data_IF_045823074160
#
_entry.id   IF_045823074160
#
_cell.length_a   1.000
_cell.length_b   1.000
_cell.length_c   1.000
_cell.angle_alpha   90.00
_cell.angle_beta   90.00
_cell.angle_gamma   90.00
#
_symmetry.space_group_name_H-M   'P 1'
#
loop_
_entity.id
_entity.type
_entity.pdbx_description
1 polymer ?
#
# COMPACT_ATOMS: atom_id res chain seq x y z
N UNK A 1 -13.91 -4.98 0.11
CA UNK A 1 -12.47 -4.82 1.32
C UNK A 1 -12.02 -3.33 0.09
N UNK A 2 -12.29 -2.61 0.24
CA UNK A 2 -11.30 -1.08 -0.54
C UNK A 2 -9.43 -1.40 0.11
N UNK A 3 -9.07 -1.08 -0.54
CA UNK A 3 -7.52 -0.73 -0.82
C UNK A 3 -6.83 0.01 -1.11
N UNK A 4 -6.08 0.64 -0.70
CA UNK A 4 -5.28 1.61 -1.49
C UNK A 4 -4.11 1.62 -1.99
N UNK A 5 -3.71 2.43 -3.51
CA UNK A 5 -2.51 2.13 -4.48
C UNK A 5 -2.14 3.16 -4.13
N UNK A 6 -0.90 3.22 -4.04
CA UNK A 6 0.29 4.42 -4.11
C UNK A 6 1.36 4.06 -4.52
N UNK A 7 1.71 5.24 -6.05
CA UNK A 7 2.59 5.14 -6.83
C UNK A 7 2.97 6.82 -7.27
N UNK A 8 4.29 6.71 -7.91
CA UNK A 8 4.16 8.42 -8.34
C UNK A 8 3.56 8.34 -9.33
N UNK A 9 3.52 7.29 -10.84
CA UNK A 9 3.20 7.55 -11.94
C UNK A 9 1.99 6.76 -12.23
N UNK A 10 1.35 6.07 -13.51
CA UNK A 10 0.29 5.45 -13.73
C UNK A 10 0.75 4.46 -13.91
N UNK A 11 2.22 3.64 -13.39
CA UNK A 11 2.75 2.54 -13.68
C UNK A 11 1.34 1.15 -12.78
N UNK A 12 1.19 1.62 -11.84
CA UNK A 12 0.37 0.41 -11.13
C UNK A 12 -1.46 0.35 -11.75
N UNK A 13 -1.67 1.27 -12.65
CA UNK A 13 -2.94 1.38 -13.37
C UNK A 13 -2.90 0.91 -14.72
N UNK A 14 -1.90 0.76 -15.28
CA UNK A 14 -1.03 0.05 -16.38
C UNK A 14 -0.91 -1.16 -16.19
N UNK A 15 -0.85 -1.93 -14.81
CA UNK A 15 -0.41 -3.09 -14.60
C UNK A 15 -1.28 -3.86 -14.41
N UNK A 16 -2.67 -3.50 -13.10
CA UNK A 16 -3.82 -4.04 -13.13
C UNK A 16 -5.47 -2.99 -13.21
N UNK A 17 -5.59 -2.79 -14.90
CA UNK A 17 -6.50 -2.13 -15.39
C UNK A 17 -8.05 -2.78 -14.40
N UNK A 18 -7.80 -4.17 -14.74
CA UNK A 18 -9.16 -4.66 -14.18
C UNK A 18 -9.26 -5.16 -12.59
N UNK A 19 -8.29 -4.76 -11.61
CA UNK A 19 -8.22 -5.61 -10.31
C UNK A 19 -9.78 -5.72 -9.82
N UNK A 20 -9.89 -4.24 -10.45
CA UNK A 20 -11.63 -3.76 -9.73
C UNK A 20 -12.50 -4.87 -9.67
N UNK A 21 -12.49 -6.25 -10.86
CA UNK A 21 -13.38 -7.11 -11.32
C UNK A 21 -13.87 -7.56 -10.36
N UNK A 22 -14.81 -7.69 -8.74
CA UNK A 22 -15.74 -8.10 -8.97
C UNK A 22 -15.88 -7.44 -7.01
N UNK A 23 -14.94 -6.37 -6.55
CA UNK A 23 -15.11 -6.12 -5.04
C UNK A 23 -14.92 -4.59 -5.43
N UNK A 24 -15.24 -3.53 -4.43
CA UNK A 24 -15.10 -2.34 -4.05
C UNK A 24 -13.90 -1.60 -4.48
N UNK A 25 -13.95 -0.87 -5.77
CA UNK A 25 -12.68 -0.24 -6.74
C UNK A 25 -11.75 -0.09 -5.78
N UNK A 26 -10.67 0.03 -6.19
CA UNK A 26 -8.94 0.66 -5.30
C UNK A 26 -9.46 2.10 -5.52
N UNK A 27 -8.68 3.13 -4.53
CA UNK A 27 -8.21 4.36 -4.53
C UNK A 27 -7.18 4.21 -4.64
N UNK A 28 -6.44 5.00 -5.71
CA UNK A 28 -5.36 5.24 -6.37
C UNK A 28 -4.50 6.58 -5.87
N UNK A 29 -3.16 6.53 -4.76
CA UNK A 29 -2.62 8.14 -4.95
C UNK A 29 -1.20 8.05 -5.67
N UNK A 30 -1.39 9.12 -6.32
CA UNK A 30 -0.87 9.35 -7.32
C UNK A 30 0.36 10.96 -7.27
N UNK A 31 1.51 10.63 -7.41
CA UNK A 31 2.22 12.04 -7.68
C UNK A 31 1.64 13.16 -8.47
N UNK A 32 1.50 12.67 -9.83
CA UNK A 32 0.90 13.75 -10.48
C UNK A 32 -0.91 13.97 -10.92
N UNK A 33 -1.14 15.11 -11.26
CA UNK A 33 -2.39 15.52 -11.04
C UNK A 33 -2.52 14.80 -13.01
N UNK A 34 -1.34 14.69 -14.03
CA UNK A 34 -1.96 13.64 -15.00
C UNK A 34 -2.25 12.33 -14.85
N UNK A 35 -1.65 11.72 -13.99
CA UNK A 35 -1.39 10.03 -13.75
C UNK A 35 -3.55 10.17 -13.33
N UNK A 36 -3.75 11.17 -11.92
CA UNK A 36 -5.29 11.10 -11.64
C UNK A 36 -6.22 11.32 -12.48
N UNK A 37 -5.63 12.39 -13.89
CA UNK A 37 -6.64 12.50 -14.58
C UNK A 37 -6.74 11.19 -15.31
N UNK A 38 -5.42 10.42 -16.02
CA UNK A 38 -5.74 9.39 -16.42
C UNK A 38 -6.84 7.91 -15.85
N UNK A 39 -6.82 7.83 -14.25
CA UNK A 39 -7.23 6.70 -13.66
C UNK A 39 -8.62 7.61 -13.95
N UNK A 40 -9.39 8.69 -13.67
CA UNK A 40 -9.74 9.13 -13.96
C UNK A 40 -11.23 8.65 -15.10
N UNK A 41 -10.60 8.81 -16.00
CA UNK A 41 -10.85 9.01 -17.01
C UNK A 41 -11.17 7.37 -17.72
N UNK A 42 -10.79 6.20 -16.84
CA UNK A 42 -10.62 5.04 -17.15
C UNK A 42 -12.04 4.92 -16.11
N UNK A 43 -12.88 5.52 -15.23
CA UNK A 43 -13.50 5.38 -14.39
C UNK A 43 -13.14 4.11 -13.05
N UNK A 44 -11.61 4.66 -12.78
CA UNK A 44 -11.07 4.66 -11.16
C UNK A 44 -11.48 5.68 -10.21
N UNK A 45 -10.87 5.46 -9.22
CA UNK A 45 -11.00 6.49 -8.35
C UNK A 45 -9.23 6.85 -8.03
N UNK A 46 -9.05 8.25 -7.92
CA UNK A 46 -7.62 8.93 -7.49
C UNK A 46 -7.63 9.92 -7.11
N UNK A 47 -6.57 10.81 -5.91
CA UNK A 47 -6.32 11.43 -5.48
C UNK A 47 -4.74 11.74 -5.58
N UNK A 48 -3.92 13.18 -6.44
CA UNK A 48 -3.15 13.34 -6.19
C UNK A 48 -2.46 14.37 -5.75
N UNK A 49 -1.43 14.05 -5.30
CA UNK A 49 -0.31 15.23 -4.62
C UNK A 49 0.67 14.95 -4.09
N UNK A 50 1.70 15.19 -3.37
CA UNK A 50 3.45 14.90 -2.89
C UNK A 50 2.57 12.95 -1.55
N UNK A 51 3.05 12.44 -2.51
CA UNK A 51 3.35 11.09 -1.27
C UNK A 51 3.81 10.81 0.02
N UNK A 52 4.93 11.66 0.36
CA UNK A 52 4.98 12.14 1.44
C UNK A 52 4.35 12.86 2.80
N UNK A 53 3.36 13.57 1.95
CA UNK A 53 2.44 14.15 2.70
C UNK A 53 1.14 13.57 3.18
N UNK A 54 0.94 13.65 4.50
CA UNK A 54 -0.56 13.01 5.12
C UNK A 54 -1.43 13.31 4.61
N UNK A 55 -1.86 14.63 4.44
CA UNK A 55 -2.83 15.71 3.46
C UNK A 55 -3.44 14.25 2.39
N UNK A 56 -2.89 13.60 1.79
CA UNK A 56 -2.96 12.84 0.53
C UNK A 56 -3.55 11.96 1.18
N UNK A 57 -3.14 11.27 2.18
CA UNK A 57 -3.79 9.93 2.83
C UNK A 57 -4.99 10.09 3.49
N UNK A 58 -5.31 11.50 4.43
CA UNK A 58 -6.13 11.68 5.18
C UNK A 58 -7.71 11.56 4.29
N UNK A 59 -7.19 11.89 2.61
CA UNK A 59 -8.29 12.10 2.34
C UNK A 59 -8.79 10.79 1.61
N UNK A 60 -7.90 9.85 1.37
CA UNK A 60 -8.07 8.45 1.08
C UNK A 60 -8.51 7.24 2.26
N UNK A 61 -8.02 7.35 3.11
CA UNK A 61 -8.66 6.04 4.52
C UNK A 61 -9.73 6.84 4.82
N UNK A 62 -10.40 5.90 4.38
CA UNK A 62 -12.01 5.88 5.75
C UNK A 62 -11.85 5.29 6.72
N UNK A 63 -11.10 4.20 7.23
CA UNK A 63 -10.99 3.75 8.44
C UNK A 63 -9.50 3.99 9.53
N UNK A 64 -8.89 3.98 8.01
CA UNK A 64 -7.24 3.64 8.48
C UNK A 64 -6.87 2.54 8.77
N UNK A 65 -7.47 1.35 8.62
CA UNK A 65 -7.45 -0.40 8.34
C UNK A 65 -7.26 -0.76 7.17
N UNK A 66 -7.26 0.32 5.59
CA UNK A 66 -7.30 -0.36 4.75
C UNK A 66 -5.73 -0.71 3.81
N UNK A 67 -6.07 -1.64 3.68
CA UNK A 67 -4.61 -2.29 3.33
C UNK A 67 -4.29 -1.69 2.13
N UNK A 68 -2.58 -1.24 1.93
CA UNK A 68 -2.09 -0.15 1.22
C UNK A 68 -0.81 -0.57 0.62
N UNK A 69 -0.63 -0.70 -0.82
CA UNK A 69 -0.15 -1.06 -1.14
C UNK A 69 1.25 -0.06 -1.99
N UNK A 70 2.49 0.08 -1.87
CA UNK A 70 3.72 1.09 -1.95
C UNK A 70 4.25 0.66 -3.34
N UNK A 71 4.19 1.26 -4.43
CA UNK A 71 5.10 0.88 -5.10
C UNK A 71 5.60 2.43 -5.92
N UNK A 72 7.00 2.49 -5.17
CA UNK A 72 7.49 4.00 -5.24
C UNK A 72 9.16 3.60 -5.21
N UNK A 73 9.79 4.36 -5.54
CA UNK A 73 11.42 4.68 -5.20
C UNK A 73 11.67 4.39 -4.51
N UNK A 74 12.84 3.02 -4.07
CA UNK A 74 13.35 2.94 -2.51
C UNK A 74 13.86 3.72 -1.84
N UNK A 75 14.27 5.32 -2.42
CA UNK A 75 15.58 6.56 -1.62
C UNK A 75 13.55 6.98 -1.28
N UNK A 76 12.62 6.99 -1.59
CA UNK A 76 11.82 7.93 -1.08
C UNK A 76 10.61 6.55 0.04
N UNK A 77 11.47 5.13 -0.11
CA UNK A 77 9.63 4.79 0.73
C UNK A 77 9.59 4.97 1.65
N UNK A 78 10.86 5.27 2.78
CA UNK A 78 10.38 5.26 4.35
C UNK A 78 9.88 6.46 4.46
N UNK A 79 10.13 7.48 3.81
CA UNK A 79 9.16 8.91 3.80
C UNK A 79 7.82 8.76 3.28
N UNK A 80 7.14 7.94 2.66
CA UNK A 80 6.05 7.47 2.38
C UNK A 80 5.11 6.63 3.51
N UNK A 81 6.16 5.55 3.97
CA UNK A 81 5.63 4.88 4.97
C UNK A 81 5.36 4.96 6.51
N UNK A 82 6.00 6.63 6.11
CA UNK A 82 6.29 7.51 7.71
C UNK A 82 4.76 8.32 7.58
N UNK A 83 4.46 8.92 6.20
CA UNK A 83 3.30 9.55 5.92
C UNK A 83 2.30 8.67 6.02
N UNK A 84 2.31 7.76 5.59
CA UNK A 84 1.08 6.69 5.70
C UNK A 84 0.68 6.37 7.35
N UNK A 85 1.89 5.94 8.15
CA UNK A 85 1.71 5.53 9.16
C UNK A 85 1.27 6.51 10.69
N UNK A 86 1.24 7.60 9.81
CA UNK A 86 1.43 9.28 10.34
C UNK A 86 -0.56 9.19 10.48
N UNK A 87 -0.97 8.81 9.28
CA UNK A 87 -2.97 8.67 9.10
C UNK A 87 -3.80 7.62 9.66
N UNK A 88 -2.56 6.19 9.40
CA UNK A 88 -3.36 4.96 9.56
C UNK A 88 -2.03 3.99 10.04
N UNK A 89 -2.07 3.82 11.40
CA UNK A 89 -1.11 3.13 12.20
C UNK A 89 -1.35 2.01 12.14
N UNK A 90 -2.53 1.64 12.31
CA UNK A 90 -2.80 0.01 12.05
C UNK A 90 -2.55 -0.53 10.20
N UNK A 91 -2.43 0.26 9.49
CA UNK A 91 -2.69 0.09 8.38
C UNK A 91 -1.98 -1.34 7.96
N UNK A 92 -2.52 -2.40 7.18
CA UNK A 92 -1.66 -2.96 6.83
C UNK A 92 -0.82 -2.50 5.30
N UNK A 93 0.75 -2.68 5.34
CA UNK A 93 1.48 -2.00 4.19
C UNK A 93 2.20 -2.92 3.88
N UNK A 94 2.07 -3.04 2.35
CA UNK A 94 2.73 -4.12 1.29
C UNK A 94 3.34 -3.11 0.20
N UNK A 95 4.98 -3.92 0.05
CA UNK A 95 5.78 -2.83 -0.55
C UNK A 95 5.55 -4.02 -2.02
N UNK A 96 5.82 -3.28 -3.47
CA UNK A 96 6.06 -3.78 -5.20
C UNK A 96 7.76 -3.47 -4.76
N UNK A 97 8.46 -4.69 -4.62
CA UNK A 97 9.95 -4.36 -5.21
C UNK A 97 10.23 -5.18 -6.44
N UNK A 98 10.89 -4.15 -7.19
CA UNK A 98 11.61 -4.93 -8.31
C UNK A 98 12.56 -6.22 -7.79
N UNK A 99 11.98 -7.33 -8.45
CA UNK A 99 13.52 -8.30 -8.19
C UNK A 99 14.82 -8.14 -8.02
N UNK A 100 15.56 -6.73 -8.76
CA UNK A 100 16.57 -6.17 -8.54
C UNK A 100 17.19 -5.55 -7.29
N UNK A 101 15.46 -5.17 -6.53
CA UNK A 101 15.89 -4.55 -5.43
C UNK A 101 15.71 -4.96 -4.05
N UNK A 102 16.20 -6.49 -3.63
CA UNK A 102 16.60 -7.20 -2.49
C UNK A 102 17.84 -6.51 -1.28
N UNK A 103 17.85 -5.40 -1.92
CA UNK A 103 18.26 -4.93 -0.67
C UNK A 103 18.04 -3.97 0.13
N UNK A 104 17.57 -4.44 1.40
CA UNK A 104 16.99 -3.73 2.38
C UNK A 104 15.71 -4.18 2.97
N UNK A 105 15.71 -4.92 3.51
CA UNK A 105 14.45 -5.75 4.51
C UNK A 105 14.08 -4.11 5.77
N UNK A 106 13.35 -3.43 4.94
CA UNK A 106 12.80 -2.52 5.47
C UNK A 106 12.06 -3.09 6.87
N UNK A 107 12.03 -2.99 7.75
CA UNK A 107 12.00 -4.08 9.12
C UNK A 107 10.45 -3.83 8.80
N UNK A 108 9.86 -5.52 8.66
CA UNK A 108 8.57 -5.73 9.05
C UNK A 108 7.51 -6.32 7.68
N UNK A 109 7.74 -5.06 7.10
CA UNK A 109 6.87 -4.57 5.61
C UNK A 109 7.29 -6.20 4.60
N UNK A 110 6.25 -6.72 4.52
CA UNK A 110 6.23 -7.89 2.80
C UNK A 110 6.13 -7.40 1.85
N UNK A 111 7.30 -7.75 1.36
CA UNK A 111 6.94 -7.00 -0.67
C UNK A 111 6.44 -7.98 -1.14
N UNK A 112 5.98 -7.49 -2.33
CA UNK A 112 5.06 -8.60 -3.63
C UNK A 112 6.24 -8.49 -4.88
N UNK A 113 6.67 -9.29 -5.78
CA UNK A 113 6.53 -8.86 -7.25
C UNK A 113 5.75 -8.48 -8.22
N UNK A 114 6.00 -7.80 -8.56
CA UNK A 114 5.11 -7.24 -9.86
C UNK A 114 4.51 -8.09 -10.55
N UNK A 115 5.08 -9.42 -11.39
CA UNK A 115 4.50 -10.21 -11.84
C UNK A 115 3.56 -11.29 -10.85
N UNK A 116 3.81 -11.26 -9.72
CA UNK A 116 2.76 -12.12 -9.33
C UNK A 116 1.51 -11.17 -8.79
N UNK A 117 1.70 -9.91 -8.97
CA UNK A 117 0.23 -9.25 -9.15
C UNK A 117 -0.82 -9.17 -10.35
N UNK A 118 -0.31 -9.79 -11.73
CA UNK A 118 -0.88 -9.83 -12.58
C UNK A 118 -1.79 -10.77 -12.88
N UNK A 119 -1.39 -12.57 -12.56
CA UNK A 119 -1.52 -13.59 -12.80
C UNK A 119 -2.57 -13.82 -11.66
N UNK A 120 -4.04 -14.39 -11.89
CA UNK A 120 -5.14 -14.88 -11.37
C UNK A 120 -4.91 -15.10 -9.44
N UNK A 121 -3.80 -15.03 -9.24
CA UNK A 121 -3.16 -15.03 -7.77
C UNK A 121 -3.13 -13.80 -7.03
N UNK A 122 -3.85 -12.82 -7.45
CA UNK A 122 -3.99 -11.66 -6.92
C UNK A 122 -4.31 -12.15 -5.42
N UNK A 123 -5.67 -12.29 -5.61
CA UNK A 123 -6.59 -12.43 -4.48
C UNK A 123 -5.94 -13.66 -3.07
N UNK A 124 -5.66 -14.45 -3.35
CA UNK A 124 -4.42 -15.43 -2.79
C UNK A 124 -3.35 -14.86 -2.36
N UNK A 125 -2.51 -14.52 -2.83
CA UNK A 125 -1.62 -14.05 -2.81
C UNK A 125 -1.41 -12.74 -1.96
N UNK A 126 -2.06 -11.56 -2.04
CA UNK A 126 -3.06 -10.56 -1.58
C UNK A 126 -3.46 -10.75 -0.02
N UNK A 127 -3.95 -11.94 0.02
CA UNK A 127 -4.92 -12.33 1.60
C UNK A 127 -3.19 -13.13 2.74
N UNK A 128 -2.84 -13.53 1.56
CA UNK A 128 -1.41 -14.40 2.67
C UNK A 128 -0.69 -13.05 2.88
N UNK A 129 -0.25 -11.80 2.33
CA UNK A 129 0.47 -10.76 2.67
C UNK A 129 0.08 -10.16 2.91
N UNK A 130 -1.37 -9.77 3.42
CA UNK A 130 -2.11 -8.90 4.22
C UNK A 130 -1.80 -9.94 5.87
N UNK A 131 -2.16 -11.08 5.81
CA UNK A 131 -2.23 -11.92 7.19
C UNK A 131 -1.18 -12.34 7.73
N UNK A 132 0.10 -12.02 6.93
CA UNK A 132 1.63 -11.86 7.07
C UNK A 132 1.88 -10.00 7.95
N UNK A 133 1.45 -9.58 6.84
CA UNK A 133 1.53 -8.31 7.87
C UNK A 133 0.66 -7.62 9.34
N UNK A 134 -0.42 -8.72 9.08
CA UNK A 134 -1.17 -8.39 10.54
C UNK A 134 -0.73 -9.67 11.33
N UNK A 135 0.48 -10.08 11.15
CA UNK A 135 1.08 -11.19 12.09
C UNK A 135 2.00 -10.29 12.16
N UNK A 136 2.65 -9.55 11.82
CA UNK A 136 3.95 -9.12 11.59
C UNK A 136 3.97 -8.05 13.02
N UNK A 137 2.59 -7.57 12.73
CA UNK A 137 2.53 -6.12 13.57
C UNK A 137 2.04 -6.57 14.73
N UNK A 138 1.26 -8.16 15.28
CA UNK A 138 0.85 -8.52 16.30
C UNK A 138 1.80 -9.02 17.15
N UNK A 139 3.55 -9.48 16.69
CA UNK A 139 4.36 -10.06 17.20
C UNK A 139 5.07 -8.97 17.53
N UNK A 140 4.71 -7.52 17.19
CA UNK A 140 5.57 -6.42 18.10
C UNK A 140 5.22 -6.15 18.86
N UNK A 141 4.25 -6.65 19.68
CA UNK A 141 3.33 -5.95 21.41
C UNK A 141 4.15 -6.31 21.99
N UNK A 142 5.16 -5.18 22.80
CA UNK A 142 5.96 -5.83 23.87
C UNK A 142 4.99 -6.53 25.45
N UNK A 143 5.19 -7.67 25.28
CA UNK A 143 4.05 -8.38 26.89
C UNK A 143 4.57 -7.26 27.95
N UNK A 144 3.32 -7.00 28.72
CA UNK A 144 3.13 -5.53 29.51
C UNK A 144 4.07 -6.95 31.10
N UNK A 145 5.00 -6.51 31.24
CA UNK A 145 5.65 -7.11 32.33
C UNK A 145 4.54 -7.09 33.39
N UNK A 146 4.35 -7.88 34.18
CA UNK A 146 3.44 -7.97 35.17
C UNK A 146 4.34 -7.39 36.47
N UNK A 147 3.34 -6.89 37.64
CA UNK A 147 3.78 -6.33 38.70
C UNK A 147 4.37 -7.42 39.57
N UNK A 148 5.29 -7.00 40.44
CA UNK A 148 5.60 -7.22 41.69
C UNK A 148 7.05 -6.35 42.07
N UNK A 149 6.62 -5.73 43.28
CA UNK A 149 6.16 -6.13 44.84
C UNK A 149 6.30 -4.78 45.63
#
# INVERSE_FOLDING_TARGET
>A
MRYVLVCPDDFLWQLAPHAAAGREAPVYVVATAAGRATILRHGGQAVAGNLERDVVYRRVFRSGDEPVFVAVPPDRRSAVIAAIRSVAPGAPIVIFADERSWAGELLGVPSVAPAAFTDAVIEPALHRAITRAWTSCAATSPRPTASSS
#
